data_IF_317512881330
#
_entry.id   IF_317512881330
#
_cell.length_a   1.000
_cell.length_b   1.000
_cell.length_c   1.000
_cell.angle_alpha   90.00
_cell.angle_beta   90.00
_cell.angle_gamma   90.00
#
_symmetry.space_group_name_H-M   'P 1'
#
loop_
_entity.id
_entity.type
_entity.pdbx_description
1 polymer ?
#
# COMPACT_ATOMS: atom_id res chain seq x y z
N UNK A 1 11.88 30.41 0.02
CA UNK A 1 13.14 30.03 -0.84
C UNK A 1 12.68 28.76 -1.35
N UNK A 2 12.38 28.17 -2.88
CA UNK A 2 11.59 26.86 -2.95
C UNK A 2 12.77 25.40 -2.76
N UNK A 3 12.12 24.91 -2.09
CA UNK A 3 12.94 23.87 -2.34
C UNK A 3 12.73 23.22 -3.35
N UNK A 4 14.03 22.58 -4.15
CA UNK A 4 13.62 22.14 -5.55
C UNK A 4 13.43 20.70 -5.36
N UNK A 5 12.41 20.44 -5.23
CA UNK A 5 12.22 18.99 -5.70
C UNK A 5 13.14 18.46 -6.36
N UNK A 6 13.84 17.39 -6.52
CA UNK A 6 15.09 16.64 -7.79
C UNK A 6 13.77 15.25 -7.66
N UNK A 7 13.14 16.01 -9.08
CA UNK A 7 12.64 14.83 -10.03
C UNK A 7 13.77 14.46 -10.38
N UNK A 8 13.70 13.42 -10.32
CA UNK A 8 14.67 11.94 -10.85
C UNK A 8 14.05 11.99 -12.26
N UNK A 9 15.18 11.55 -12.87
CA UNK A 9 15.22 11.75 -14.80
C UNK A 9 13.72 10.66 -14.78
N UNK A 10 12.88 10.90 -15.71
CA UNK A 10 11.89 9.68 -16.23
C UNK A 10 12.47 8.39 -16.42
N UNK A 11 11.69 7.53 -15.44
CA UNK A 11 12.73 6.07 -15.31
C UNK A 11 13.46 5.57 -14.79
N UNK A 12 14.57 6.29 -14.13
CA UNK A 12 14.98 5.75 -13.21
C UNK A 12 14.16 4.82 -12.03
N UNK A 13 14.63 4.21 -11.42
CA UNK A 13 14.01 3.68 -9.86
C UNK A 13 14.20 4.18 -9.29
N UNK A 14 13.23 4.10 -7.78
CA UNK A 14 13.90 4.64 -6.51
C UNK A 14 14.68 3.56 -6.09
N UNK A 15 16.05 4.15 -5.37
CA UNK A 15 16.98 3.91 -4.95
C UNK A 15 16.69 2.33 -3.71
N UNK A 16 15.80 1.42 -3.89
CA UNK A 16 15.94 0.28 -3.35
C UNK A 16 16.47 -0.28 -2.96
N UNK A 17 17.77 -0.78 -2.01
CA UNK A 17 19.02 -1.89 -1.97
C UNK A 17 18.06 -2.82 -1.46
N UNK A 18 17.58 -2.56 -0.37
CA UNK A 18 16.54 -4.42 -0.12
C UNK A 18 15.18 -4.21 0.16
N UNK A 19 14.13 -4.12 -0.37
CA UNK A 19 12.71 -4.36 -0.05
C UNK A 19 12.90 -5.13 0.92
N UNK A 20 12.96 -6.02 2.11
CA UNK A 20 12.86 -6.43 3.38
C UNK A 20 13.48 -5.54 4.12
N UNK A 21 14.35 -4.83 4.17
CA UNK A 21 15.15 -3.85 4.37
C UNK A 21 13.95 -3.27 4.67
N UNK A 22 13.65 -2.27 3.90
CA UNK A 22 12.70 -1.11 3.29
C UNK A 22 11.43 -1.10 4.39
N UNK A 23 10.64 -2.56 4.10
CA UNK A 23 9.12 -2.79 4.53
C UNK A 23 9.69 -2.86 6.37
N UNK A 24 10.73 -3.54 6.83
CA UNK A 24 10.75 -3.45 8.26
C UNK A 24 11.27 -2.08 8.86
N UNK A 25 11.73 -1.09 8.37
CA UNK A 25 11.94 0.93 8.39
C UNK A 25 10.01 1.18 7.94
N UNK A 26 9.61 0.75 7.27
CA UNK A 26 8.15 1.26 7.22
C UNK A 26 7.04 1.20 7.75
N UNK A 27 7.76 0.14 8.94
CA UNK A 27 6.70 -0.54 10.50
C UNK A 27 7.42 0.37 11.25
N UNK A 28 8.46 0.51 11.42
CA UNK A 28 9.42 1.02 12.59
C UNK A 28 8.89 2.79 11.81
N UNK A 29 9.24 3.62 10.95
CA UNK A 29 8.28 4.54 10.51
C UNK A 29 6.91 4.75 10.85
N UNK A 30 6.18 4.43 10.54
CA UNK A 30 4.79 4.21 10.59
C UNK A 30 4.56 4.19 12.19
N UNK A 31 5.28 3.00 12.98
CA UNK A 31 5.28 3.37 14.81
C UNK A 31 5.19 4.78 15.07
N UNK A 32 6.66 5.33 15.35
CA UNK A 32 6.93 6.70 14.79
C UNK A 32 5.87 7.77 14.73
N UNK A 33 5.05 7.81 13.53
CA UNK A 33 4.47 8.66 12.90
C UNK A 33 2.87 9.18 14.03
N UNK A 34 3.17 7.28 14.29
CA UNK A 34 1.31 7.30 15.00
C UNK A 34 1.45 7.95 16.55
N UNK A 35 2.98 7.15 17.01
CA UNK A 35 3.32 7.46 18.41
C UNK A 35 2.72 8.64 19.36
N UNK A 36 3.18 9.54 18.59
CA UNK A 36 2.83 11.23 18.88
C UNK A 36 0.94 11.64 19.50
N UNK A 37 0.36 10.48 18.45
CA UNK A 37 -1.03 10.21 19.00
C UNK A 37 -1.80 9.61 19.70
N UNK A 38 -0.85 8.56 20.22
CA UNK A 38 -1.03 7.45 20.77
C UNK A 38 -1.93 6.11 20.46
N UNK A 39 -2.52 6.37 19.08
CA UNK A 39 -3.72 6.12 18.12
C UNK A 39 -3.57 6.07 16.98
N UNK A 40 -3.69 5.02 16.09
CA UNK A 40 -3.75 5.43 14.44
C UNK A 40 -3.73 3.99 13.49
N UNK A 41 -3.91 4.07 12.45
CA UNK A 41 -3.95 3.40 11.22
C UNK A 41 -2.66 2.15 11.02
N UNK A 42 -2.18 2.04 12.25
CA UNK A 42 -0.96 1.33 12.32
C UNK A 42 -1.06 0.35 11.14
N UNK A 43 -1.83 -0.82 11.60
CA UNK A 43 -2.20 -1.96 11.37
C UNK A 43 -2.22 -2.47 10.03
N UNK A 44 -2.47 -1.04 9.07
CA UNK A 44 -2.56 -1.08 7.83
C UNK A 44 -0.79 -0.76 7.25
N UNK A 45 -0.24 0.05 7.61
CA UNK A 45 1.13 0.09 7.56
C UNK A 45 1.96 -1.59 7.82
N UNK A 46 1.39 -2.46 8.70
CA UNK A 46 1.53 -3.63 9.47
C UNK A 46 1.56 -4.52 8.38
N UNK A 47 -0.06 -4.35 7.59
CA UNK A 47 -0.14 -5.62 6.94
C UNK A 47 0.29 -5.41 5.52
N UNK A 48 1.02 -4.22 4.87
CA UNK A 48 0.91 -3.65 3.12
C UNK A 48 2.36 -3.16 3.32
N UNK A 49 3.46 -3.27 4.41
CA UNK A 49 4.70 -3.07 4.64
C UNK A 49 5.52 -3.53 3.14
N UNK A 50 5.38 -4.82 2.76
CA UNK A 50 5.82 -5.67 1.91
C UNK A 50 5.41 -5.35 0.51
N UNK A 51 4.09 -5.13 0.36
CA UNK A 51 3.62 -4.77 -0.56
C UNK A 51 4.08 -3.25 -1.68
N UNK A 52 4.13 -2.31 -0.36
CA UNK A 52 4.41 -1.04 -0.83
C UNK A 52 6.04 -1.29 -0.87
N UNK A 53 6.25 -1.66 -0.10
CA UNK A 53 7.97 -1.89 -0.43
C UNK A 53 8.33 -2.49 -1.82
N UNK A 54 7.71 -3.85 -2.09
CA UNK A 54 7.76 -4.03 -3.71
C UNK A 54 7.56 -3.20 -4.47
N UNK A 55 6.90 -2.59 -4.87
CA UNK A 55 5.90 -1.54 -5.13
C UNK A 55 7.28 -0.37 -5.44
N UNK A 56 7.57 -0.09 -4.41
CA UNK A 56 8.75 0.95 -4.57
C UNK A 56 9.52 0.86 -5.10
N UNK A 57 10.18 -0.42 -4.96
CA UNK A 57 11.31 -1.17 -6.01
C UNK A 57 11.16 -1.74 -7.18
N UNK A 58 9.96 -1.62 -7.52
CA UNK A 58 9.18 -2.74 -9.18
C UNK A 58 9.22 -0.99 -9.75
N UNK A 59 8.20 0.33 -9.24
CA UNK A 59 8.04 1.20 -10.10
C UNK A 59 9.32 2.34 -10.15
N UNK A 60 8.31 2.75 -11.90
CA UNK A 60 9.84 4.09 -11.75
C UNK A 60 9.36 5.53 -12.11
N UNK A 61 9.42 5.80 -11.15
CA UNK A 61 9.11 7.59 -11.32
C UNK A 61 9.23 7.99 -12.55
N UNK A 62 8.12 9.36 -12.43
CA UNK A 62 7.56 9.89 -13.66
C UNK A 62 7.30 9.40 -14.47
N UNK A 63 6.84 7.76 -14.77
CA UNK A 63 6.41 6.90 -15.48
C UNK A 63 5.52 6.15 -15.17
N UNK A 64 5.70 5.58 -14.27
CA UNK A 64 4.55 4.61 -13.61
C UNK A 64 3.58 5.30 -12.54
N UNK A 65 2.37 4.92 -12.21
CA UNK A 65 1.29 5.46 -11.31
C UNK A 65 1.48 4.66 -10.10
N UNK A 66 1.54 5.41 -8.92
CA UNK A 66 0.96 5.23 -7.55
C UNK A 66 -0.16 5.14 -7.31
N UNK A 67 -1.30 4.67 -6.91
CA UNK A 67 -2.70 4.97 -6.09
C UNK A 67 -2.96 4.04 -4.92
N UNK A 68 -3.58 4.68 -3.70
CA UNK A 68 -3.32 4.28 -2.88
C UNK A 68 -5.16 4.69 -2.12
N UNK A 69 -5.76 2.76 -2.93
CA UNK A 69 -7.01 3.52 -3.44
C UNK A 69 -7.85 3.97 -1.58
N UNK A 70 -7.32 2.80 -0.64
CA UNK A 70 -7.69 3.29 0.65
C UNK A 70 -7.50 4.21 1.12
N UNK A 71 -7.91 5.54 1.73
CA UNK A 71 -7.08 6.63 2.17
C UNK A 71 -6.18 6.47 3.26
N UNK A 72 -6.89 5.58 4.56
CA UNK A 72 -6.26 5.36 5.42
C UNK A 72 -4.81 4.35 5.66
N UNK A 73 -4.40 3.32 4.50
CA UNK A 73 -3.47 2.64 3.78
C UNK A 73 -2.02 4.07 3.71
N UNK A 74 -2.78 5.18 3.54
CA UNK A 74 -1.51 6.16 3.11
C UNK A 74 -0.26 6.21 3.91
N UNK A 75 -0.28 5.71 4.68
CA UNK A 75 0.96 5.78 6.08
C UNK A 75 2.02 5.17 5.28
N UNK A 76 1.53 3.91 4.82
CA UNK A 76 2.81 3.33 4.77
C UNK A 76 3.42 3.73 3.81
N UNK A 77 2.63 4.24 2.64
CA UNK A 77 3.65 5.36 1.35
C UNK A 77 4.30 6.02 1.78
N UNK A 78 3.92 6.79 2.64
CA UNK A 78 4.39 7.98 3.53
C UNK A 78 5.89 7.92 4.11
N UNK A 79 5.87 6.27 5.21
CA UNK A 79 6.60 6.13 5.43
C UNK A 79 7.66 5.19 4.82
N UNK A 80 7.27 4.79 3.76
CA UNK A 80 8.49 4.22 2.83
C UNK A 80 8.98 5.82 1.73
N UNK A 81 8.72 6.89 1.80
CA UNK A 81 8.86 7.96 0.89
C UNK A 81 9.49 8.57 2.27
N UNK A 82 9.23 8.44 3.35
CA UNK A 82 10.69 8.97 4.54
C UNK A 82 11.87 8.10 4.11
N UNK A 83 11.66 6.92 4.32
CA UNK A 83 12.79 6.19 4.10
C UNK A 83 14.00 5.96 3.06
N UNK A 84 12.78 6.53 1.66
CA UNK A 84 13.49 7.20 0.48
C UNK A 84 14.33 8.51 0.23
N UNK A 85 13.61 9.56 1.40
CA UNK A 85 14.24 10.95 1.46
C UNK A 85 13.45 11.40 0.80
N UNK A 86 12.24 11.01 0.07
CA UNK A 86 11.66 11.85 -0.27
C UNK A 86 10.52 12.74 0.43
N UNK A 87 10.40 12.48 1.54
CA UNK A 87 9.82 13.39 2.45
C UNK A 87 10.75 13.39 4.04
N UNK A 88 11.00 14.74 4.22
CA UNK A 88 11.80 14.70 4.90
C UNK A 88 11.32 14.41 6.79
N UNK A 89 12.18 13.99 8.14
CA UNK A 89 11.18 13.82 9.34
C UNK A 89 10.51 14.74 9.83
N UNK A 90 10.54 16.45 9.62
CA UNK A 90 10.00 17.32 10.10
C UNK A 90 9.32 17.35 9.51
N UNK A 91 8.47 17.12 8.01
CA UNK A 91 7.46 17.15 7.95
C UNK A 91 6.41 15.60 8.40
N UNK A 92 6.91 14.51 8.23
CA UNK A 92 6.68 13.15 8.72
C UNK A 92 6.43 13.36 10.55
N UNK A 93 6.61 13.93 10.92
CA UNK A 93 6.47 14.60 12.13
C UNK A 93 5.02 14.80 12.66
N UNK A 94 4.62 15.67 11.32
CA UNK A 94 3.41 16.47 11.72
C UNK A 94 2.43 15.58 11.11
N UNK A 95 2.52 13.81 10.84
CA UNK A 95 1.36 13.42 10.32
C UNK A 95 0.05 12.69 11.01
N UNK A 96 -1.15 13.14 10.76
CA UNK A 96 -1.71 13.27 11.18
C UNK A 96 -2.50 14.67 11.87
N UNK A 97 -1.69 15.35 12.02
CA UNK A 97 -2.16 16.85 12.87
C UNK A 97 -2.74 18.22 11.65
N UNK A 98 -3.67 18.98 12.78
CA UNK A 98 -4.17 19.82 11.74
C UNK A 98 -3.36 20.90 11.06
N UNK A 99 -3.88 20.51 9.69
CA UNK A 99 -3.01 21.44 8.47
C UNK A 99 -2.19 21.31 8.17
N UNK A 100 -1.31 19.49 8.84
CA UNK A 100 -0.14 18.85 7.61
C UNK A 100 -0.78 18.83 6.49
N UNK A 101 0.21 18.36 5.50
CA UNK A 101 -0.65 18.03 4.13
C UNK A 101 -0.30 16.11 4.21
N UNK A 102 0.24 15.66 5.21
CA UNK A 102 0.24 14.20 5.70
C UNK A 102 -0.87 13.98 6.36
N UNK A 103 -2.03 13.93 5.69
CA UNK A 103 -3.16 13.45 6.25
C UNK A 103 -2.93 11.53 7.00
N UNK A 104 -4.15 11.32 8.00
CA UNK A 104 -4.05 10.11 8.93
C UNK A 104 -4.98 9.92 7.40
N UNK A 105 -5.92 10.09 6.67
CA UNK A 105 -6.74 9.59 5.86
C UNK A 105 -6.46 10.25 4.64
N UNK A 106 -5.91 9.58 3.44
CA UNK A 106 -5.07 10.24 2.13
C UNK A 106 -6.43 11.22 1.50
N UNK A 107 -6.09 12.25 0.89
CA UNK A 107 -6.93 13.09 0.21
C UNK A 107 -5.95 13.28 -1.30
N UNK A 108 -6.46 14.16 -2.57
CA UNK A 108 -5.64 14.52 -3.76
C UNK A 108 -4.92 15.20 -3.27
N UNK A 109 -4.62 16.25 -2.06
CA UNK A 109 -3.10 16.87 -1.89
C UNK A 109 -2.24 15.61 -1.29
N UNK A 110 -2.33 14.69 -1.01
CA UNK A 110 -1.48 13.92 -0.53
C UNK A 110 -0.10 13.64 -1.08
N UNK A 111 1.23 13.85 -0.73
CA UNK A 111 2.05 13.49 -1.40
C UNK A 111 2.66 12.20 -1.89
N UNK A 112 3.60 12.09 -2.92
CA UNK A 112 3.78 10.46 -3.17
C UNK A 112 3.30 9.92 -4.03
N UNK A 113 1.79 9.61 -3.71
CA UNK A 113 1.04 8.92 -4.68
C UNK A 113 0.39 9.78 -5.62
N UNK A 114 -0.08 9.31 -6.67
CA UNK A 114 -0.67 9.70 -7.89
C UNK A 114 -2.06 10.02 -7.23
N UNK A 115 -3.02 9.60 -6.75
CA UNK A 115 -3.80 9.73 -6.22
C UNK A 115 -4.45 8.98 -4.80
N UNK A 116 -5.47 8.97 -4.29
CA UNK A 116 -6.02 8.57 -2.82
C UNK A 116 -7.60 9.25 -2.52
N UNK A 117 -7.79 8.76 -1.71
CA UNK A 117 -9.29 9.31 -1.24
C UNK A 117 -9.80 7.76 -0.01
N UNK A 118 -10.48 9.28 0.96
CA UNK A 118 -11.42 8.84 1.87
C UNK A 118 -12.33 7.75 1.93
N UNK A 119 -12.82 8.14 0.32
CA UNK A 119 -14.12 7.20 0.26
C UNK A 119 -13.72 6.33 -0.45
N UNK A 120 -14.21 4.98 0.18
CA UNK A 120 -13.64 3.42 -0.73
C UNK A 120 -14.50 3.06 -1.90
N UNK A 121 -14.03 2.53 -2.71
CA UNK A 121 -13.82 1.59 -3.45
C UNK A 121 -13.31 2.73 -5.21
N UNK A 122 -13.04 4.49 -4.92
CA UNK A 122 -12.98 5.05 -6.06
C UNK A 122 -11.78 4.96 -6.56
N UNK A 123 -10.76 4.69 -5.81
CA UNK A 123 -9.44 4.98 -6.11
C UNK A 123 -9.00 3.98 -7.40
N UNK A 124 -9.60 2.82 -7.04
CA UNK A 124 -9.41 1.85 -8.45
C UNK A 124 -9.58 2.28 -9.66
N UNK A 125 -11.00 3.16 -9.73
CA UNK A 125 -11.64 3.57 -10.77
C UNK A 125 -10.49 4.44 -11.12
N UNK A 126 -9.92 5.62 -10.09
CA UNK A 126 -8.60 6.52 -10.97
C UNK A 126 -7.16 5.38 -11.64
N UNK A 127 -7.38 4.56 -11.00
CA UNK A 127 -6.00 3.68 -11.51
C UNK A 127 -5.98 3.17 -12.46
N UNK A 128 -8.00 2.52 -13.36
CA UNK A 128 -8.12 2.48 -14.33
C UNK A 128 -8.19 3.52 -15.27
N UNK A 129 -8.16 4.56 -14.92
CA UNK A 129 -8.24 5.75 -15.81
C UNK A 129 -6.74 6.22 -16.09
N UNK A 130 -5.96 5.54 -15.08
CA UNK A 130 -4.25 6.02 -15.84
C UNK A 130 -4.04 5.06 -16.51
N UNK A 131 -4.38 4.12 -16.21
CA UNK A 131 -4.09 2.70 -16.92
C UNK A 131 -4.53 3.07 -18.57
N UNK A 132 -6.14 3.13 -18.57
CA UNK A 132 -6.55 3.54 -19.72
C UNK A 132 -5.92 4.46 -20.85
N UNK A 133 -5.76 5.96 -20.15
CA UNK A 133 -4.66 7.21 -20.55
C UNK A 133 -3.82 6.86 -20.98
N UNK A 134 -2.64 5.73 -19.87
CA UNK A 134 -1.27 5.54 -20.84
C UNK A 134 -1.49 4.56 -22.01
N UNK A 135 -2.71 3.65 -22.47
CA UNK A 135 -2.69 3.04 -23.37
C UNK A 135 -3.48 3.64 -24.09
N UNK A 136 -4.17 4.54 -24.22
CA UNK A 136 -4.31 5.30 -25.33
C UNK A 136 -3.51 6.77 -25.63
N UNK A 137 -2.49 6.54 -25.26
CA UNK A 137 -1.28 7.60 -25.76
C UNK A 137 -0.03 6.52 -26.26
N UNK A 138 -0.60 5.52 -26.46
CA UNK A 138 0.94 4.92 -26.55
C UNK A 138 1.95 4.85 -25.26
N UNK A 139 1.67 5.21 -24.53
CA UNK A 139 2.90 5.08 -23.27
C UNK A 139 3.13 3.66 -22.50
N UNK A 140 4.33 3.50 -21.89
CA UNK A 140 5.23 2.00 -21.48
C UNK A 140 4.56 2.00 -19.86
N UNK A 141 4.27 3.36 -19.68
CA UNK A 141 3.53 3.34 -17.73
C UNK A 141 2.54 2.11 -17.16
N UNK A 142 2.78 2.10 -16.28
CA UNK A 142 2.25 0.77 -15.55
C UNK A 142 1.75 1.60 -14.05
N UNK A 143 0.43 1.42 -13.38
CA UNK A 143 -0.37 1.67 -12.87
C UNK A 143 -0.37 0.50 -11.50
N UNK A 144 0.00 0.65 -10.41
CA UNK A 144 0.06 0.15 -9.35
C UNK A 144 -1.17 0.49 -8.14
N UNK A 145 -2.06 -0.09 -8.12
CA UNK A 145 -3.27 0.18 -7.35
C UNK A 145 -3.06 -0.91 -6.19
N UNK A 146 -2.91 0.03 -4.78
CA UNK A 146 -3.32 -0.86 -3.57
C UNK A 146 -4.92 -1.09 -3.37
N UNK A 147 -5.47 -1.83 -2.91
CA UNK A 147 -6.96 -1.89 -2.27
C UNK A 147 -6.57 -2.68 -1.32
N UNK A 148 -7.79 -3.14 -0.63
CA UNK A 148 -8.01 -3.58 0.64
C UNK A 148 -9.33 -4.39 0.42
N UNK A 149 -9.15 -5.59 1.31
CA UNK A 149 -10.26 -6.64 1.36
C UNK A 149 -11.96 -5.48 1.95
N UNK A 150 -11.73 -5.12 3.27
CA UNK A 150 -13.12 -4.24 2.88
C UNK A 150 -13.64 -3.07 1.98
N UNK A 151 -12.62 -2.43 1.11
CA UNK A 151 -13.40 -2.18 0.40
C UNK A 151 -13.25 -3.08 -1.02
N UNK A 152 -13.67 -4.33 -1.12
CA UNK A 152 -14.53 -5.13 -2.19
C UNK A 152 -15.90 -5.10 -2.11
N UNK A 153 -16.16 -4.43 -0.29
CA UNK A 153 -17.52 -4.64 -0.08
C UNK A 153 -18.22 -3.54 -0.87
N UNK A 154 -17.53 -2.68 -1.48
CA UNK A 154 -17.60 -1.40 -2.36
C UNK A 154 -18.53 -1.72 -3.91
N UNK A 155 -19.38 -2.07 -4.16
CA UNK A 155 -19.99 -2.06 -5.74
C UNK A 155 -18.98 -1.53 -6.59
N UNK A 156 -18.35 -0.22 -6.62
CA UNK A 156 -17.53 0.61 -7.65
C UNK A 156 -16.09 -0.22 -7.69
N UNK A 157 -15.64 -1.34 -6.99
CA UNK A 157 -14.78 -1.85 -6.67
C UNK A 157 -14.82 -3.41 -8.09
N UNK A 158 -16.03 -3.60 -8.30
CA UNK A 158 -16.40 -4.72 -9.21
C UNK A 158 -16.88 -3.76 -10.70
N UNK A 159 -17.16 -2.69 -10.57
CA UNK A 159 -17.45 -2.25 -11.90
C UNK A 159 -16.12 -1.98 -12.52
N UNK A 160 -15.45 -1.18 -11.61
CA UNK A 160 -13.95 -0.58 -12.03
C UNK A 160 -13.20 -2.28 -12.76
N UNK A 161 -12.68 -3.49 -11.71
CA UNK A 161 -12.80 -4.69 -12.22
C UNK A 161 -13.12 -5.19 -13.48
N UNK A 162 -14.64 -4.80 -14.01
CA UNK A 162 -15.19 -5.45 -15.48
C UNK A 162 -15.20 -4.95 -16.41
N UNK A 163 -14.27 -2.99 -16.04
CA UNK A 163 -14.08 -2.81 -16.84
C UNK A 163 -12.60 -2.27 -17.41
N UNK A 164 -11.33 -2.33 -16.64
CA UNK A 164 -10.02 -2.91 -16.57
C UNK A 164 -10.04 -4.25 -17.31
N UNK A 165 -10.75 -5.42 -17.15
CA UNK A 165 -10.76 -6.77 -17.68
C UNK A 165 -10.74 -6.26 -19.65
N UNK A 166 -12.45 -6.06 -19.39
CA UNK A 166 -12.82 -5.62 -20.94
C UNK A 166 -12.24 -4.68 -21.80
N UNK A 167 -11.40 -3.81 -21.07
CA UNK A 167 -10.21 -3.15 -21.95
C UNK A 167 -9.07 -3.70 -22.24
N UNK A 168 -8.90 -4.93 -21.26
CA UNK A 168 -7.57 -5.66 -21.32
C UNK A 168 -6.26 -4.53 -21.02
N UNK A 169 -6.36 -3.83 -19.51
CA UNK A 169 -5.42 -3.00 -19.03
C UNK A 169 -4.37 -3.67 -18.73
N UNK A 170 -3.49 -3.71 -19.36
CA UNK A 170 -2.27 -5.09 -18.76
C UNK A 170 -1.45 -4.24 -18.17
N UNK A 171 -1.65 -2.85 -17.92
CA UNK A 171 -0.48 -2.20 -17.43
C UNK A 171 -1.24 -1.69 -16.05
N UNK A 172 -2.40 -2.47 -15.65
CA UNK A 172 -2.61 -2.23 -14.69
C UNK A 172 -2.14 -3.25 -13.35
N UNK A 173 -1.94 -3.37 -12.53
CA UNK A 173 -1.60 -4.11 -11.13
C UNK A 173 -1.88 -3.40 -10.01
N UNK A 174 -2.96 -4.87 -9.68
CA UNK A 174 -3.89 -4.35 -8.25
C UNK A 174 -2.83 -5.43 -7.27
N UNK A 175 -2.56 -4.37 -5.61
CA UNK A 175 -2.61 -5.39 -4.48
C UNK A 175 -3.30 -5.12 -3.84
N UNK A 176 -3.79 -6.34 -2.93
CA UNK A 176 -5.34 -6.59 -2.70
C UNK A 176 -4.23 -7.10 -0.96
N UNK A 177 -4.05 -5.58 -0.58
CA UNK A 177 -4.50 -6.39 1.26
C UNK A 177 -5.31 -7.18 1.58
N UNK A 178 -5.61 -8.71 1.82
CA UNK A 178 -6.20 -9.67 2.77
C UNK A 178 -6.76 -9.57 3.67
N UNK A 179 -6.38 -8.86 4.72
CA UNK A 179 -5.79 -8.84 6.23
C UNK A 179 -7.47 -9.60 7.01
N UNK A 180 -8.12 -9.42 6.19
CA UNK A 180 -9.20 -9.78 7.36
C UNK A 180 -10.00 -8.50 8.10
N UNK A 181 -9.99 -6.87 8.26
CA UNK A 181 -9.79 -5.95 9.13
C UNK A 181 -10.22 -4.98 8.90
N UNK A 182 -11.37 -4.87 9.18
CA UNK A 182 -12.13 -3.53 9.10
C UNK A 182 -12.73 -2.79 10.25
N UNK A 183 -13.04 -1.49 10.19
CA UNK A 183 -13.33 -0.65 10.92
C UNK A 183 -14.59 -1.58 12.01
N UNK A 184 -15.59 -2.28 11.80
CA UNK A 184 -16.67 -2.97 12.31
C UNK A 184 -16.32 -4.09 12.94
N UNK A 185 -15.04 -4.68 12.87
CA UNK A 185 -14.37 -5.79 12.85
C UNK A 185 -13.99 -6.54 11.87
N UNK A 186 -13.76 -8.33 11.57
CA UNK A 186 -13.54 -9.14 11.19
C UNK A 186 -14.43 -9.04 9.83
N UNK A 187 -13.70 -8.85 8.35
CA UNK A 187 -14.66 -8.82 7.19
C UNK A 187 -15.54 -9.84 7.08
N UNK A 188 -15.07 -10.98 7.52
CA UNK A 188 -15.78 -12.32 7.03
C UNK A 188 -17.02 -12.40 8.37
N UNK A 189 -16.89 -11.69 8.98
CA UNK A 189 -17.75 -11.68 9.69
C UNK A 189 -19.05 -10.56 9.45
N UNK A 190 -18.68 -9.45 9.09
CA UNK A 190 -19.67 -8.55 8.31
C UNK A 190 -20.40 -8.81 7.30
N UNK A 191 -19.53 -8.85 5.60
CA UNK A 191 -19.97 -9.57 4.72
C UNK A 191 -18.63 -10.73 4.09
N UNK A 192 -19.20 -11.74 3.16
CA UNK A 192 -18.86 -12.84 3.10
C UNK A 192 -18.03 -12.19 1.37
N UNK A 193 -16.52 -12.04 1.15
CA UNK A 193 -16.09 -11.66 0.47
C UNK A 193 -15.33 -12.47 -0.58
N UNK A 194 -15.32 -13.74 0.30
CA UNK A 194 -14.75 -15.16 -0.25
C UNK A 194 -15.79 -15.70 -1.38
N UNK A 195 -14.99 -16.46 -2.65
CA UNK A 195 -13.70 -16.41 -2.97
C UNK A 195 -13.10 -15.10 -3.23
N UNK A 196 -12.12 -14.57 -2.83
CA UNK A 196 -11.72 -12.97 -3.49
C UNK A 196 -11.21 -13.63 -4.93
N UNK A 197 -9.81 -14.53 -5.36
CA UNK A 197 -9.28 -15.01 -6.23
C UNK A 197 -9.59 -15.63 -7.15
N UNK A 198 -11.08 -16.34 -7.02
CA UNK A 198 -11.83 -16.84 -8.05
C UNK A 198 -12.69 -15.42 -8.87
N UNK A 199 -13.12 -14.50 -7.88
CA UNK A 199 -13.83 -13.40 -8.26
C UNK A 199 -13.54 -12.34 -9.07
N UNK A 200 -11.95 -12.55 -9.08
CA UNK A 200 -11.22 -11.49 -9.86
C UNK A 200 -10.93 -12.65 -10.96
N UNK A 201 -10.39 -13.72 -11.29
CA UNK A 201 -10.61 -14.42 -11.86
C UNK A 201 -11.48 -14.55 -13.31
N UNK A 202 -13.25 -15.15 -12.56
CA UNK A 202 -13.99 -14.65 -13.18
C UNK A 202 -14.62 -13.42 -13.80
N UNK A 203 -13.65 -12.41 -13.84
CA UNK A 203 -13.90 -11.26 -14.37
C UNK A 203 -12.55 -10.96 -15.36
N UNK A 204 -11.92 -11.85 -15.78
CA UNK A 204 -11.00 -12.33 -16.81
C UNK A 204 -9.47 -11.65 -16.29
N UNK A 205 -9.50 -11.53 -15.17
CA UNK A 205 -7.71 -10.41 -14.12
C UNK A 205 -7.04 -11.93 -14.36
N UNK A 206 -5.59 -11.60 -14.52
CA UNK A 206 -4.41 -12.33 -14.15
C UNK A 206 -4.02 -12.10 -12.79
N UNK A 207 -4.30 -13.57 -11.70
CA UNK A 207 -4.07 -13.58 -10.76
C UNK A 207 -3.32 -14.07 -9.93
N UNK A 208 -2.57 -13.78 -9.09
CA UNK A 208 -2.09 -14.20 -8.06
C UNK A 208 -2.40 -14.49 -6.45
N UNK A 209 -3.15 -15.21 -5.35
CA UNK A 209 -3.24 -15.28 -4.22
C UNK A 209 -1.95 -15.98 -3.47
N UNK A 210 -1.30 -15.60 -2.55
CA UNK A 210 -0.25 -15.74 -1.95
C UNK A 210 0.14 -15.25 -0.41
N UNK A 211 1.24 -15.31 0.23
CA UNK A 211 1.38 -14.86 1.51
C UNK A 211 1.89 -13.34 1.41
N UNK A 212 0.97 -12.60 1.70
CA UNK A 212 1.50 -10.71 1.36
C UNK A 212 2.60 -10.92 2.33
N UNK A 213 3.29 -11.17 3.17
CA UNK A 213 4.32 -11.02 4.16
C UNK A 213 5.19 -11.69 3.54
N UNK A 214 5.14 -12.40 2.36
CA UNK A 214 6.28 -13.47 1.29
C UNK A 214 7.41 -12.31 0.25
N UNK A 215 8.11 -11.43 0.95
CA UNK A 215 8.67 -10.50 -0.58
C UNK A 215 8.94 -11.04 -1.82
N UNK A 216 9.95 -12.71 -1.56
CA UNK A 216 10.31 -13.17 -2.76
C UNK A 216 8.63 -13.71 -3.43
N UNK A 217 7.78 -13.86 -3.00
CA UNK A 217 6.64 -14.20 -4.08
C UNK A 217 6.04 -13.20 -4.82
N UNK A 218 6.07 -11.73 -3.31
CA UNK A 218 5.09 -10.67 -4.14
C UNK A 218 6.20 -10.13 -5.54
N UNK A 219 7.39 -10.26 -5.66
CA UNK A 219 7.98 -9.54 -6.12
C UNK A 219 8.37 -10.78 -7.51
N UNK A 220 8.17 -12.18 -7.82
CA UNK A 220 8.00 -13.53 -8.33
C UNK A 220 6.64 -13.02 -9.19
N UNK A 221 5.61 -12.61 -8.54
CA UNK A 221 3.87 -11.72 -8.73
C UNK A 221 4.21 -10.51 -9.57
N UNK A 222 4.75 -10.06 -8.90
CA UNK A 222 5.10 -8.16 -10.21
C UNK A 222 5.76 -8.92 -11.03
N UNK A 223 6.61 -9.56 -11.35
CA UNK A 223 7.72 -10.12 -12.16
C UNK A 223 6.77 -10.59 -13.36
N UNK A 224 5.41 -11.49 -13.03
CA UNK A 224 4.80 -12.36 -13.98
C UNK A 224 3.51 -10.78 -14.74
N UNK A 225 3.34 -10.44 -13.22
CA UNK A 225 2.29 -8.98 -13.64
C UNK A 225 2.97 -8.14 -14.86
N UNK A 226 4.23 -7.80 -14.54
CA UNK A 226 4.56 -7.38 -15.75
C UNK A 226 4.93 -7.49 -16.98
N UNK A 227 5.03 -9.17 -17.55
CA UNK A 227 5.15 -9.61 -18.65
C UNK A 227 3.88 -10.05 -19.28
N UNK A 228 2.61 -10.03 -18.32
CA UNK A 228 1.16 -9.59 -18.57
C UNK A 228 0.78 -8.78 -20.15
N UNK A 229 0.24 -9.53 -20.86
CA UNK A 229 0.08 -8.37 -22.22
C UNK A 229 -1.48 -8.19 -22.75
N UNK A 230 -2.58 -8.96 -22.05
CA UNK A 230 -3.89 -9.34 -22.29
C UNK A 230 -4.68 -8.23 -21.18
N UNK A 231 -4.32 -8.81 -20.20
CA UNK A 231 -5.11 -8.55 -19.18
C UNK A 231 -4.35 -7.68 -17.99
N UNK A 232 -5.46 -6.96 -16.83
CA UNK A 232 -4.62 -6.57 -15.69
C UNK A 232 -4.56 -7.84 -14.60
N UNK A 233 -3.55 -7.52 -13.81
CA UNK A 233 -3.27 -8.30 -12.86
C UNK A 233 -3.95 -7.76 -11.63
N UNK A 234 -4.06 -8.77 -10.45
CA UNK A 234 -3.98 -9.02 -9.17
C UNK A 234 -3.45 -9.99 -8.33
N UNK A 235 -2.63 -9.42 -7.17
CA UNK A 235 -2.11 -9.72 -6.31
C UNK A 235 -3.12 -9.86 -4.96
N UNK A 236 -3.46 -10.68 -4.78
CA UNK A 236 -4.53 -10.85 -3.57
C UNK A 236 -2.65 -11.32 -2.61
N UNK A 237 -2.72 -10.44 -1.67
CA UNK A 237 -1.91 -10.67 -0.30
C UNK A 237 -2.80 -10.87 1.02
N UNK A 238 -2.58 -12.38 1.10
CA UNK A 238 -3.08 -12.95 2.29
C UNK A 238 -1.92 -12.10 3.82
N UNK A 239 -2.49 -11.25 4.41
CA UNK A 239 -1.56 -10.62 5.62
C UNK A 239 -1.93 -10.59 6.73
N UNK A 240 -1.41 -9.70 7.67
CA UNK A 240 -1.77 -9.45 8.83
C UNK A 240 -1.41 -8.23 9.38
N UNK A 241 -2.59 -7.29 10.28
CA UNK A 241 -2.63 -6.05 10.86
C UNK A 241 -1.85 -5.80 11.68
N UNK A 242 -1.18 -7.19 12.32
CA UNK A 242 -0.26 -7.07 13.63
C UNK A 242 1.18 -7.82 13.33
N UNK A 243 1.32 -7.84 11.97
CA UNK A 243 2.49 -8.64 11.85
C UNK A 243 3.51 -7.64 11.75
N UNK A 244 4.63 -8.41 12.26
CA UNK A 244 6.35 -7.78 12.58
C UNK A 244 6.12 -7.37 13.92
N UNK A 245 5.39 -6.80 15.10
CA UNK A 245 4.93 -6.48 15.97
C UNK A 245 4.66 -7.48 16.73
N UNK A 246 5.67 -8.15 17.48
CA UNK A 246 5.27 -9.04 18.59
C UNK A 246 4.92 -8.69 20.23
N UNK A 247 5.27 -7.02 20.36
CA UNK A 247 4.68 -6.74 21.70
C UNK A 247 3.48 -6.35 21.48
N UNK A 248 2.49 -6.51 20.59
CA UNK A 248 1.05 -6.13 20.28
C UNK A 248 0.59 -6.66 21.13
N UNK A 249 -0.83 -6.13 22.12
CA UNK A 249 -1.42 -7.44 22.69
C UNK A 249 -2.53 -8.27 21.50
N UNK A 250 -3.00 -9.47 21.87
CA UNK A 250 -3.20 -10.35 21.09
C UNK A 250 -5.03 -9.90 20.94
N UNK A 251 -5.33 -9.23 21.59
CA UNK A 251 -6.52 -8.54 21.45
C UNK A 251 -6.82 -7.62 20.70
N UNK A 252 -5.50 -6.93 19.94
CA UNK A 252 -5.17 -5.58 19.99
C UNK A 252 -6.46 -5.40 18.44
N UNK A 253 -7.07 -4.12 18.39
CA UNK A 253 -7.98 -3.89 16.93
C UNK A 253 -6.71 -3.37 16.20
N UNK A 254 -6.74 -4.67 15.39
CA UNK A 254 -6.10 -4.32 13.74
C UNK A 254 -6.33 -3.47 13.10
N UNK A 255 -7.27 -2.94 12.86
CA UNK A 255 -8.07 -2.19 11.85
C UNK A 255 -7.32 -0.44 12.66
N UNK A 256 -7.60 -0.48 13.78
CA UNK A 256 -7.46 1.15 14.62
C UNK A 256 -6.43 1.18 15.70
N UNK A 257 -5.16 0.62 15.84
CA UNK A 257 -4.47 0.65 17.20
C UNK A 257 -3.97 1.33 18.22
N UNK A 258 -4.56 1.14 18.94
CA UNK A 258 -3.95 1.90 20.58
C UNK A 258 -2.48 1.65 20.99
N UNK A 259 -1.43 2.68 20.43
CA UNK A 259 -0.32 2.41 20.69
C UNK A 259 0.30 3.73 22.02
N UNK A 260 -0.25 3.57 23.44
CA UNK A 260 0.19 4.09 24.50
C UNK A 260 1.56 4.26 24.38
N UNK A 261 2.39 5.34 25.05
CA UNK A 261 3.55 5.38 25.12
C UNK A 261 4.66 4.34 25.46
N UNK A 262 3.90 3.30 26.05
CA UNK A 262 5.46 2.26 26.47
C UNK A 262 5.06 1.42 25.77
N UNK A 263 4.09 0.87 25.32
CA UNK A 263 3.74 0.54 23.91
C UNK A 263 4.80 0.59 22.70
N UNK A 264 4.29 1.82 22.37
CA UNK A 264 5.31 2.62 21.18
C UNK A 264 6.62 2.62 21.48
N UNK A 265 7.10 2.55 22.65
CA UNK A 265 8.36 2.41 22.79
C UNK A 265 9.23 1.01 22.77
N UNK A 266 8.15 0.44 23.15
CA UNK A 266 8.57 -1.52 23.04
C UNK A 266 8.36 -1.57 21.75
N UNK A 267 7.52 -1.30 20.85
CA UNK A 267 7.69 -1.15 19.26
C UNK A 267 8.70 -1.16 18.70
N UNK A 268 9.39 0.55 18.52
CA UNK A 268 10.60 0.97 18.13
C UNK A 268 11.54 0.12 19.15
N UNK A 269 11.48 -0.26 20.19
CA UNK A 269 12.43 -0.90 20.12
C UNK A 269 12.99 -2.77 19.41
N UNK A 270 12.01 -3.21 19.12
CA UNK A 270 11.58 -4.44 18.63
C UNK A 270 11.92 -3.82 17.25
N UNK A 271 11.35 -3.53 16.64
CA UNK A 271 11.61 -2.54 14.93
C UNK A 271 13.35 -2.72 14.88
N UNK A 272 13.95 -1.89 15.63
CA UNK A 272 15.30 -1.48 15.71
C UNK A 272 16.28 -2.62 15.43
N UNK A 273 15.88 -3.91 16.28
CA UNK A 273 16.75 -5.08 16.37
C UNK A 273 16.32 -5.55 15.52
N UNK A 274 15.18 -5.48 14.83
CA UNK A 274 15.03 -6.88 13.55
C UNK A 274 15.67 -6.15 12.45
N UNK A 275 15.59 -4.74 12.46
CA UNK A 275 16.76 -4.24 11.40
C UNK A 275 18.24 -4.48 11.46
N UNK A 276 18.29 -4.50 12.46
CA UNK A 276 19.92 -4.79 12.94
C UNK A 276 20.24 -5.79 12.21
N UNK A 277 19.73 -6.72 12.64
CA UNK A 277 19.22 -8.36 12.28
C UNK A 277 19.29 -8.55 10.99
N UNK A 278 19.23 -7.68 10.29
CA UNK A 278 19.34 -8.14 8.46
C UNK A 278 20.84 -8.05 7.91
N UNK A 279 21.54 -6.70 8.98
CA UNK A 279 23.06 -6.22 8.67
C UNK A 279 23.96 -7.44 9.32
N UNK A 280 23.52 -7.94 10.33
CA UNK A 280 24.49 -8.94 10.96
C UNK A 280 24.87 -10.45 10.19
#
# INVERSE_FOLDING_TARGET
MTSSSRVSDPGTRWEVRDPRELALKIRLRAVRMVAPQGFGYLGQALSSAEQVAAVFAAARPGLDRLVCSPGHYIIAPFAAAGELGLIDDEALNTYGQNGSPLEAIGTERSPVVDYTCGSLGQGLSAAVGFALSDRLRGRDGRTFAMVSDGELEEGQVWEAAMFAAHHGLAGLTVLLDANNSQVDGAVDSITTIEPIADKWAAFGWHVADLDGHDLDKIGAALAEAAQERERPSVLVCRTSTVHGLDCLPSDADGHFIKLPPELAAAAVDELIRKVEEIHA
#
